data_IF_726515994136
#
_entry.id   IF_726515994136
#
_cell.length_a   1.000
_cell.length_b   1.000
_cell.length_c   1.000
_cell.angle_alpha   90.00
_cell.angle_beta   90.00
_cell.angle_gamma   90.00
#
_symmetry.space_group_name_H-M   'P 1'
#
loop_
_entity.id
_entity.type
_entity.pdbx_description
1 polymer ?
#
# COMPACT_ATOMS: atom_id res chain seq x y z
N UNK A 1 -7.45 -15.65 3.26
CA UNK A 1 -6.83 -14.53 2.54
C UNK A 1 -6.61 -13.65 3.06
N UNK A 2 -5.07 -13.36 2.89
CA UNK A 2 -3.98 -12.98 3.40
C UNK A 2 -4.14 -11.01 2.75
N UNK A 3 -4.14 -10.69 3.59
CA UNK A 3 -4.00 -8.84 3.26
C UNK A 3 -2.77 -8.03 3.98
N UNK A 4 -2.37 -7.47 2.79
CA UNK A 4 -0.77 -6.81 3.18
C UNK A 4 -0.97 -5.31 2.64
N UNK A 5 -0.33 -5.00 3.65
CA UNK A 5 -0.11 -3.46 3.16
C UNK A 5 1.13 -3.13 2.80
N UNK A 6 2.02 -3.08 1.83
CA UNK A 6 2.94 -2.86 1.58
C UNK A 6 3.39 -1.52 1.02
N UNK A 7 4.87 -1.07 1.56
CA UNK A 7 5.88 0.17 1.77
C UNK A 7 7.34 -0.25 0.86
N UNK A 8 7.00 1.05 -0.32
CA UNK A 8 8.85 0.48 -1.28
C UNK A 8 8.80 2.15 -0.74
N UNK A 9 10.34 2.68 -1.24
CA UNK A 9 10.87 3.78 -0.74
C UNK A 9 10.20 4.19 -2.54
N UNK A 10 10.09 3.58 -3.53
CA UNK A 10 9.86 3.93 -5.21
C UNK A 10 8.78 2.87 -5.59
N UNK A 11 8.33 3.44 -6.61
CA UNK A 11 7.55 2.34 -7.52
C UNK A 11 8.38 1.78 -8.54
N UNK A 12 9.74 1.68 -8.60
CA UNK A 12 10.81 0.88 -9.25
C UNK A 12 11.07 -0.01 -8.32
N UNK A 13 10.85 -0.03 -6.77
CA UNK A 13 11.52 -0.67 -5.75
C UNK A 13 10.32 -1.59 -5.37
N UNK A 14 9.44 -0.93 -5.79
CA UNK A 14 7.73 -1.77 -5.44
C UNK A 14 7.83 -3.14 -6.94
N UNK A 15 8.07 -2.53 -7.72
CA UNK A 15 7.60 -2.97 -9.04
C UNK A 15 8.41 -4.16 -8.98
N UNK A 16 9.98 -4.12 -8.43
CA UNK A 16 10.88 -4.76 -8.74
C UNK A 16 10.89 -6.08 -7.86
N UNK A 17 10.14 -5.99 -6.45
CA UNK A 17 9.91 -6.82 -5.39
C UNK A 17 8.53 -8.14 -5.80
N UNK A 18 7.32 -6.86 -6.43
CA UNK A 18 6.89 -8.00 -7.08
C UNK A 18 6.60 -8.82 -8.17
N UNK A 19 7.93 -8.42 -8.92
CA UNK A 19 8.26 -9.22 -10.03
C UNK A 19 9.20 -10.45 -9.15
N UNK A 20 10.00 -10.29 -8.36
CA UNK A 20 10.79 -11.11 -7.40
C UNK A 20 9.53 -12.31 -7.18
N UNK A 21 8.72 -11.57 -6.06
CA UNK A 21 7.46 -12.81 -5.82
C UNK A 21 6.71 -13.21 -7.07
N UNK A 22 7.20 -13.29 -7.97
CA UNK A 22 6.39 -13.64 -9.00
C UNK A 22 5.33 -13.12 -10.06
N UNK A 23 4.84 -12.37 -9.52
CA UNK A 23 4.31 -10.98 -10.62
C UNK A 23 4.85 -10.93 -11.94
N UNK A 24 3.86 -11.40 -12.58
CA UNK A 24 3.99 -11.04 -14.47
C UNK A 24 3.55 -10.00 -14.83
N UNK A 25 3.89 -9.32 -15.98
CA UNK A 25 3.11 -8.62 -17.20
C UNK A 25 2.28 -8.79 -17.69
N UNK A 26 0.78 -9.25 -18.01
CA UNK A 26 0.11 -10.03 -18.97
C UNK A 26 -0.40 -8.82 -19.69
N UNK A 27 -0.83 -7.62 -19.35
CA UNK A 27 -0.84 -6.58 -20.38
C UNK A 27 -0.07 -5.53 -19.94
N UNK A 28 0.21 -5.02 -20.92
CA UNK A 28 0.57 -2.99 -21.23
C UNK A 28 0.86 -2.22 -19.81
N UNK A 29 1.78 -3.24 -18.75
CA UNK A 29 2.47 -2.97 -17.72
C UNK A 29 1.59 -3.12 -16.59
N UNK A 30 0.97 -3.69 -16.59
CA UNK A 30 0.23 -4.06 -14.99
C UNK A 30 0.65 -5.26 -14.82
N UNK A 31 0.71 -5.57 -13.42
CA UNK A 31 1.54 -6.56 -12.79
C UNK A 31 0.00 -7.09 -12.18
N UNK A 32 0.10 -8.46 -12.49
CA UNK A 32 -1.04 -9.77 -12.02
C UNK A 32 -0.53 -10.98 -11.82
N UNK A 33 -1.04 -12.04 -10.64
CA UNK A 33 -0.67 -12.71 -10.39
C UNK A 33 -1.85 -14.14 -9.67
N UNK A 34 -2.03 -15.34 -10.55
CA UNK A 34 -3.42 -16.17 -10.34
C UNK A 34 -3.36 -16.39 -8.86
N UNK A 35 -2.72 -16.62 -8.16
CA UNK A 35 -3.34 -16.17 -6.72
C UNK A 35 -3.21 -15.18 -5.21
N UNK A 36 -3.28 -13.92 -6.08
CA UNK A 36 -3.26 -12.46 -5.28
C UNK A 36 -3.88 -11.23 -6.20
N UNK A 37 -4.21 -10.27 -5.66
CA UNK A 37 -4.93 -9.00 -6.06
C UNK A 37 -4.19 -8.15 -5.49
N UNK A 38 -3.65 -7.38 -6.77
CA UNK A 38 -3.14 -5.86 -6.48
C UNK A 38 -3.74 -4.58 -6.69
N UNK A 39 -3.82 -3.67 -5.38
CA UNK A 39 -4.33 -2.79 -5.83
C UNK A 39 -3.49 -1.39 -5.30
N UNK A 40 -3.52 -0.64 -6.25
CA UNK A 40 -2.24 0.31 -6.08
C UNK A 40 -3.21 1.58 -5.35
N UNK A 41 -2.71 2.18 -4.59
CA UNK A 41 -3.32 2.94 -3.67
C UNK A 41 -2.47 4.29 -3.70
N UNK A 42 -3.51 5.04 -3.91
CA UNK A 42 -3.14 6.61 -3.88
C UNK A 42 -1.61 6.93 -2.89
N UNK A 43 -1.70 8.78 -2.43
CA UNK A 43 -0.93 8.90 -1.16
C UNK A 43 -1.63 8.63 0.06
N UNK A 44 -1.11 7.92 0.80
CA UNK A 44 -1.07 7.40 2.66
C UNK A 44 -1.01 8.99 3.17
N UNK A 45 -2.12 8.65 4.17
CA UNK A 45 -2.43 9.91 5.20
C UNK A 45 -2.37 9.49 6.42
N UNK A 46 -1.26 9.99 7.24
CA UNK A 46 -1.26 9.76 8.55
C UNK A 46 -1.55 11.13 9.96
N UNK A 47 -2.13 10.81 10.84
CA UNK A 47 -2.29 12.15 11.67
C UNK A 47 -0.94 12.03 12.15
N UNK A 48 -1.28 13.85 12.44
CA UNK A 48 0.38 13.79 13.47
C UNK A 48 0.19 14.18 14.85
N UNK A 49 -1.05 13.85 15.61
CA UNK A 49 -1.14 14.00 16.56
C UNK A 49 -1.80 15.31 17.29
N UNK A 50 -1.69 16.31 15.98
CA UNK A 50 -1.99 17.96 16.36
C UNK A 50 -3.13 18.00 15.66
N UNK A 51 -3.53 19.22 16.20
CA UNK A 51 -5.45 19.57 15.76
C UNK A 51 -5.03 20.84 14.83
N UNK A 52 -5.70 21.31 13.22
CA UNK A 52 -6.10 22.56 13.12
C UNK A 52 -7.18 23.08 12.85
N UNK A 53 -7.02 24.57 12.72
CA UNK A 53 -8.40 24.83 12.19
C UNK A 53 -8.53 24.83 11.04
N UNK A 54 -10.18 24.33 10.22
CA UNK A 54 -10.03 24.68 9.06
C UNK A 54 -11.66 24.99 8.95
N UNK A 55 -11.86 26.25 8.41
CA UNK A 55 -13.39 27.05 8.69
C UNK A 55 -14.00 27.13 9.74
N UNK A 56 -13.09 27.05 10.92
CA UNK A 56 -13.69 27.45 12.42
C UNK A 56 -13.58 25.72 13.24
N UNK A 57 -13.69 24.71 12.50
CA UNK A 57 -13.80 23.21 13.06
C UNK A 57 -12.51 22.83 12.90
N UNK A 58 -12.52 22.39 14.27
CA UNK A 58 -11.40 21.24 14.91
C UNK A 58 -11.32 20.43 13.61
N UNK A 59 -9.82 20.40 12.96
CA UNK A 59 -9.49 18.89 12.30
C UNK A 59 -8.16 18.26 12.66
N UNK A 60 -8.38 17.03 12.52
CA UNK A 60 -6.62 16.27 12.70
C UNK A 60 -5.93 16.74 11.80
N UNK A 61 -4.62 17.37 11.79
CA UNK A 61 -3.77 17.40 11.20
C UNK A 61 -3.20 16.09 10.58
N UNK A 62 -3.11 16.14 9.50
CA UNK A 62 -2.47 14.73 8.64
C UNK A 62 -1.09 15.31 7.56
N UNK A 63 -0.74 14.08 7.59
CA UNK A 63 0.61 14.61 6.70
C UNK A 63 0.44 12.95 6.27
N UNK A 64 1.37 13.50 4.82
CA UNK A 64 1.86 12.21 3.81
C UNK A 64 2.60 11.21 4.29
N UNK A 65 2.29 9.82 4.35
CA UNK A 65 3.33 8.81 4.35
C UNK A 65 4.27 8.36 3.42
N UNK A 66 5.95 8.84 3.67
CA UNK A 66 6.67 8.46 2.27
C UNK A 66 6.36 7.38 1.97
N UNK A 67 6.96 7.05 0.52
CA UNK A 67 7.28 6.06 -0.19
C UNK A 67 5.68 5.75 -1.00
N UNK A 68 6.35 4.61 -1.34
CA UNK A 68 4.74 4.33 -2.43
C UNK A 68 4.50 2.78 -1.69
N UNK A 69 2.90 2.66 -2.08
CA UNK A 69 2.07 1.78 -1.61
C UNK A 69 1.02 1.06 -2.17
N UNK A 70 0.91 -0.01 -2.06
CA UNK A 70 0.24 -0.90 -2.26
C UNK A 70 -0.76 -1.77 -1.57
N UNK A 71 -1.96 -2.41 -1.72
CA UNK A 71 -2.35 -3.37 -1.34
C UNK A 71 -2.16 -4.66 -1.89
N UNK A 72 -1.48 -5.77 -1.19
CA UNK A 72 -1.56 -7.17 -1.54
C UNK A 72 -2.77 -8.21 -0.66
N UNK A 73 -3.88 -8.36 -1.30
CA UNK A 73 -4.59 -9.73 -1.31
C UNK A 73 -3.96 -11.03 -1.40
N UNK A 74 -3.75 -11.74 -0.96
CA UNK A 74 -2.59 -12.95 -1.08
C UNK A 74 -3.38 -14.38 -0.81
N UNK A 75 -3.62 -15.67 -1.81
CA UNK A 75 -4.70 -16.83 -1.23
C UNK A 75 -3.25 -18.00 -0.59
N UNK A 76 -2.23 -17.22 -0.50
CA UNK A 76 -1.41 -18.35 0.26
C UNK A 76 0.00 -17.80 1.12
N UNK A 77 0.02 -18.55 2.16
CA UNK A 77 1.39 -17.62 3.24
C UNK A 77 2.78 -17.81 2.75
N UNK A 78 2.91 -18.80 2.00
CA UNK A 78 4.80 -18.86 1.43
C UNK A 78 4.66 -17.79 0.54
N UNK A 79 3.82 -17.11 -0.46
CA UNK A 79 3.63 -16.27 -1.25
C UNK A 79 3.71 -14.88 -0.12
N UNK A 80 2.73 -15.00 0.78
CA UNK A 80 2.74 -14.09 1.21
C UNK A 80 4.09 -13.80 2.56
N UNK A 81 5.20 -14.88 2.61
CA UNK A 81 6.02 -14.43 3.78
C UNK A 81 7.50 -13.59 2.63
N UNK A 82 6.76 -14.02 1.59
CA UNK A 82 7.88 -13.45 0.64
C UNK A 82 7.70 -11.87 0.59
N UNK A 83 6.54 -11.20 0.86
CA UNK A 83 6.39 -9.75 0.90
C UNK A 83 6.65 -9.43 2.50
N UNK A 84 6.81 -10.13 3.31
CA UNK A 84 6.68 -9.37 4.91
C UNK A 84 7.56 -8.04 5.18
N UNK A 85 8.65 -8.42 4.55
CA UNK A 85 9.56 -7.70 5.07
C UNK A 85 9.26 -6.30 4.24
N UNK A 86 8.11 -5.98 3.10
CA UNK A 86 7.56 -5.03 3.06
C UNK A 86 6.15 -4.61 3.73
N UNK A 87 6.05 -5.20 4.39
CA UNK A 87 4.70 -5.02 5.01
C UNK A 87 4.80 -3.88 6.21
N UNK A 88 3.64 -3.08 6.05
CA UNK A 88 3.76 -2.15 7.26
C UNK A 88 2.49 -2.57 7.69
N UNK A 89 2.08 -2.40 9.24
CA UNK A 89 0.90 -1.51 9.87
C UNK A 89 0.39 -0.52 9.66
N UNK A 90 -0.94 -0.79 9.35
CA UNK A 90 -1.87 0.96 9.46
C UNK A 90 -2.80 0.67 10.18
N UNK A 91 -2.96 1.25 11.48
CA UNK A 91 -3.64 1.27 12.16
C UNK A 91 -5.35 1.59 11.49
N UNK A 92 -5.64 2.78 10.52
CA UNK A 92 -6.62 2.71 9.41
C UNK A 92 -6.51 2.88 8.58
N UNK A 93 -6.98 2.25 7.34
CA UNK A 93 -6.87 2.44 5.92
C UNK A 93 -7.16 3.59 6.03
N UNK A 94 -6.54 4.40 5.20
CA UNK A 94 -7.15 6.17 4.79
C UNK A 94 -7.30 5.67 3.39
N UNK A 95 -8.56 4.87 3.07
CA UNK A 95 -8.86 5.04 2.13
C UNK A 95 -9.93 6.71 1.79
N UNK A 96 -9.00 7.46 1.30
CA UNK A 96 -10.06 8.77 0.81
C UNK A 96 -10.05 7.99 -0.67
N UNK A 97 -11.51 8.28 -1.36
CA UNK A 97 -12.15 8.46 -2.36
C UNK A 97 -11.72 9.58 -2.94
N UNK A 98 -10.90 10.04 -3.65
CA UNK A 98 -11.68 11.56 -4.70
C UNK A 98 -13.04 11.57 -5.02
#
# INVERSE_FOLDING_TARGET
MIDLYLKAASWEAMRAALIHGGFVCEEEGTLCHPRALLDEIGTLYQETGRVTLVAGEAVPETQAVDGYHVNLRLLDDALADGFRALAIHVDTPARVWA
#
